data_IF_082032304012
#
_entry.id   IF_082032304012
#
_cell.length_a   1.000
_cell.length_b   1.000
_cell.length_c   1.000
_cell.angle_alpha   90.00
_cell.angle_beta   90.00
_cell.angle_gamma   90.00
#
_symmetry.space_group_name_H-M   'P 1'
#
loop_
_entity.id
_entity.type
_entity.pdbx_description
1 polymer ?
#
# COMPACT_ATOMS: atom_id res chain seq x y z
N UNK A 1 -29.71 3.83 -34.55
CA UNK A 1 -28.97 3.43 -35.60
C UNK A 1 -28.42 5.11 -36.17
N UNK A 2 -26.98 5.38 -36.18
CA UNK A 2 -26.20 6.49 -37.12
C UNK A 2 -24.92 6.27 -36.61
N UNK A 3 -24.29 5.35 -37.53
CA UNK A 3 -22.89 5.56 -37.98
C UNK A 3 -23.00 6.50 -39.36
N UNK A 4 -21.99 7.32 -39.59
CA UNK A 4 -20.60 7.01 -40.08
C UNK A 4 -19.93 8.55 -39.79
N UNK A 5 -18.66 8.81 -39.39
CA UNK A 5 -17.33 8.80 -40.96
C UNK A 5 -15.89 8.68 -40.13
N UNK A 6 -15.44 8.12 -40.68
CA UNK A 6 -13.86 7.87 -41.28
C UNK A 6 -13.32 8.76 -39.89
N UNK A 7 -12.00 8.46 -39.36
CA UNK A 7 -10.84 8.49 -39.41
C UNK A 7 -9.34 7.32 -39.01
N UNK A 8 -9.12 6.85 -40.20
CA UNK A 8 -8.06 6.06 -40.42
C UNK A 8 -6.78 6.36 -39.84
N UNK A 9 -5.46 6.14 -39.51
CA UNK A 9 -4.37 5.96 -39.08
C UNK A 9 -3.90 7.00 -38.43
N UNK A 10 -2.95 6.21 -36.89
CA UNK A 10 -1.94 6.08 -36.73
C UNK A 10 -1.24 6.00 -35.74
N UNK A 11 -0.50 4.51 -36.06
CA UNK A 11 -0.12 3.49 -35.32
C UNK A 11 1.17 4.68 -34.26
N UNK A 12 0.98 4.81 -32.98
CA UNK A 12 1.70 5.73 -31.88
C UNK A 12 2.68 4.40 -31.86
N UNK A 13 4.11 4.07 -32.06
CA UNK A 13 4.68 3.20 -31.55
C UNK A 13 4.87 3.79 -30.08
N UNK A 14 4.73 3.75 -29.16
CA UNK A 14 5.29 3.73 -27.24
C UNK A 14 6.24 2.76 -27.00
N UNK A 15 7.31 3.11 -27.78
CA UNK A 15 8.82 2.47 -27.14
C UNK A 15 8.58 1.86 -25.51
N UNK A 16 8.61 0.21 -25.80
CA UNK A 16 8.58 -0.29 -24.29
C UNK A 16 9.72 0.58 -23.35
N UNK A 17 9.46 1.85 -22.38
CA UNK A 17 9.71 1.99 -21.18
C UNK A 17 9.71 1.17 -20.26
N UNK A 18 11.32 0.60 -19.74
CA UNK A 18 11.71 -0.17 -18.77
C UNK A 18 10.74 -0.13 -18.00
N UNK A 19 9.75 -0.48 -17.80
CA UNK A 19 8.23 -1.21 -16.43
C UNK A 19 9.20 -1.27 -15.10
N UNK A 20 10.18 0.01 -14.59
CA UNK A 20 10.27 0.30 -13.71
C UNK A 20 8.87 -0.23 -12.38
N UNK A 21 8.68 -1.28 -12.12
CA UNK A 21 7.03 -1.45 -11.68
C UNK A 21 7.30 -0.48 -10.39
N UNK A 22 6.97 1.00 -9.99
CA UNK A 22 6.35 1.76 -8.85
C UNK A 22 6.70 0.75 -7.82
N UNK A 23 7.92 0.83 -7.00
CA UNK A 23 7.45 0.21 -5.49
C UNK A 23 6.14 0.39 -4.69
N UNK A 24 5.48 -0.13 -4.85
CA UNK A 24 3.77 0.37 -4.43
C UNK A 24 4.15 0.33 -2.86
N UNK A 25 4.63 1.70 -2.75
CA UNK A 25 4.27 1.97 -1.27
C UNK A 25 3.40 2.72 -1.13
N UNK A 26 2.23 2.45 -0.26
CA UNK A 26 1.32 2.62 0.51
C UNK A 26 1.24 3.14 1.83
N UNK A 27 0.68 4.94 2.15
CA UNK A 27 0.83 5.33 3.16
C UNK A 27 -0.60 5.57 3.78
N UNK A 28 -1.21 4.98 4.89
CA UNK A 28 -2.57 5.14 5.26
C UNK A 28 -2.14 5.94 6.62
N UNK A 29 -3.33 6.90 6.40
CA UNK A 29 -2.94 7.99 7.83
C UNK A 29 -3.88 7.42 9.04
N UNK A 30 -3.95 7.14 10.27
CA UNK A 30 -4.50 6.68 11.61
C UNK A 30 -5.51 8.22 12.24
N UNK A 31 -6.83 7.63 12.45
CA UNK A 31 -7.23 9.03 13.23
C UNK A 31 -8.00 8.56 14.63
N UNK A 32 -8.12 9.41 15.25
CA UNK A 32 -9.46 8.64 16.33
C UNK A 32 -10.65 8.87 15.97
N UNK A 33 -11.74 8.86 17.22
CA UNK A 33 -13.05 8.66 16.72
C UNK A 33 -13.55 10.31 16.66
N UNK A 34 -12.48 11.42 16.77
CA UNK A 34 -12.89 13.12 16.84
C UNK A 34 -12.41 13.52 15.78
N UNK A 35 -11.12 12.85 15.15
CA UNK A 35 -10.80 12.83 13.69
C UNK A 35 -9.02 13.60 14.19
N UNK A 36 -8.44 13.21 15.19
CA UNK A 36 -7.30 13.81 15.44
C UNK A 36 -6.05 12.59 15.54
N UNK A 37 -5.22 13.25 14.27
CA UNK A 37 -4.30 12.36 14.15
C UNK A 37 -3.67 11.52 14.87
N UNK A 38 -3.36 10.13 14.74
CA UNK A 38 -2.81 9.52 15.63
C UNK A 38 -1.58 8.61 15.59
N UNK A 39 -1.59 8.51 13.77
CA UNK A 39 -0.50 8.06 13.48
C UNK A 39 -0.28 7.72 12.06
N UNK A 40 0.42 6.99 11.42
CA UNK A 40 0.25 6.21 10.11
C UNK A 40 1.16 5.07 9.63
N UNK A 41 -0.01 3.92 8.87
CA UNK A 41 0.67 2.96 8.63
C UNK A 41 1.36 3.26 7.13
N UNK A 42 2.45 2.53 6.62
CA UNK A 42 3.49 2.67 5.87
C UNK A 42 3.50 0.82 5.29
N UNK A 43 2.70 0.82 4.26
CA UNK A 43 2.70 -0.52 3.71
C UNK A 43 3.56 -0.48 2.07
N UNK A 44 3.96 -2.07 2.02
CA UNK A 44 5.31 -2.03 1.14
C UNK A 44 5.49 -3.79 0.62
N UNK A 45 5.28 -3.82 -0.18
CA UNK A 45 5.51 -5.31 -0.45
C UNK A 45 4.33 -6.55 0.30
N UNK A 46 3.71 -5.87 0.70
CA UNK A 46 2.64 -6.59 1.82
C UNK A 46 2.97 -6.65 2.98
N UNK A 47 3.79 -5.44 3.74
CA UNK A 47 4.59 -5.39 4.85
C UNK A 47 4.16 -4.17 5.15
N UNK A 48 3.46 -4.07 6.51
CA UNK A 48 3.26 -2.91 7.10
C UNK A 48 4.18 -2.25 7.74
N UNK A 49 4.57 -0.96 8.44
CA UNK A 49 5.30 -0.60 9.53
C UNK A 49 4.45 0.57 10.13
N UNK A 50 4.41 0.61 11.41
CA UNK A 50 3.24 1.57 12.20
C UNK A 50 4.09 2.69 12.81
N UNK A 51 3.60 3.97 12.77
CA UNK A 51 4.23 4.78 13.63
C UNK A 51 3.18 5.74 13.96
N UNK A 52 3.69 6.40 15.14
CA UNK A 52 2.86 6.83 16.14
C UNK A 52 2.18 8.44 15.63
N UNK A 53 1.96 9.25 16.18
CA UNK A 53 1.53 10.70 15.73
C UNK A 53 2.92 11.70 15.96
N UNK A 54 3.63 11.10 16.62
CA UNK A 54 5.48 11.72 16.43
C UNK A 54 6.02 11.57 15.24
N UNK A 55 5.82 10.19 14.67
CA UNK A 55 6.29 9.59 13.78
C UNK A 55 7.83 8.14 14.65
N UNK A 56 7.34 8.28 15.85
CA UNK A 56 7.55 7.16 16.29
C UNK A 56 7.33 5.62 15.84
N UNK A 57 8.37 4.85 16.00
CA UNK A 57 8.12 3.33 15.12
C UNK A 57 7.49 3.07 16.40
N UNK A 58 6.22 2.40 15.84
CA UNK A 58 5.68 1.27 16.61
C UNK A 58 5.39 -0.37 16.68
N UNK A 59 5.64 -0.75 15.57
CA UNK A 59 5.37 -1.89 15.18
C UNK A 59 5.62 -2.06 13.76
N UNK A 60 5.40 -3.47 13.21
CA UNK A 60 5.02 -4.18 11.99
C UNK A 60 3.94 -4.99 11.99
N UNK A 61 3.42 -5.20 11.01
CA UNK A 61 2.35 -6.21 10.80
C UNK A 61 3.16 -7.01 8.87
N UNK A 62 3.57 -8.32 9.20
CA UNK A 62 4.36 -9.13 8.07
C UNK A 62 2.92 -9.67 7.45
N UNK A 63 2.35 -9.63 6.32
CA UNK A 63 1.63 -10.85 5.60
C UNK A 63 2.26 -11.88 5.29
N UNK A 64 1.65 -13.26 5.34
CA UNK A 64 1.95 -14.38 4.66
C UNK A 64 0.92 -14.72 3.50
N UNK A 65 1.84 -15.61 2.48
CA UNK A 65 1.11 -15.96 1.30
C UNK A 65 -0.29 -16.63 1.65
N UNK A 66 -0.73 -16.97 2.90
CA UNK A 66 -1.83 -17.61 2.57
C UNK A 66 -2.99 -16.74 3.26
N UNK A 67 -2.48 -15.48 3.18
CA UNK A 67 -3.44 -14.21 3.54
C UNK A 67 -3.32 -14.13 5.52
N UNK A 68 -3.13 -14.79 6.18
CA UNK A 68 -2.55 -14.10 7.48
C UNK A 68 -1.67 -13.21 7.36
N UNK A 69 -1.75 -12.22 8.71
CA UNK A 69 -0.86 -11.25 8.81
C UNK A 69 0.16 -11.93 10.62
N UNK A 70 1.50 -11.52 10.81
CA UNK A 70 1.72 -11.44 12.00
C UNK A 70 1.74 -10.40 12.28
N UNK A 71 2.33 -9.85 13.55
CA UNK A 71 2.00 -8.20 14.00
C UNK A 71 3.35 -8.39 15.21
N UNK A 72 4.43 -7.50 15.12
CA UNK A 72 5.15 -7.26 16.18
C UNK A 72 5.58 -5.99 16.19
N UNK A 73 5.88 -5.63 17.42
CA UNK A 73 5.71 -4.44 18.35
C UNK A 73 7.64 -3.85 17.93
N UNK A 74 7.30 -2.47 17.96
CA UNK A 74 8.82 -1.93 18.16
C UNK A 74 9.82 -2.48 18.56
N UNK A 75 9.73 -3.26 19.69
CA UNK A 75 10.91 -4.18 19.69
C UNK A 75 11.14 -5.50 18.63
N UNK A 76 10.48 -5.55 18.33
CA UNK A 76 10.37 -7.29 17.42
C UNK A 76 9.66 -7.84 18.33
N UNK A 77 9.03 -7.99 19.16
CA UNK A 77 8.09 -8.94 20.19
C UNK A 77 7.02 -9.26 19.33
N UNK A 78 6.46 -10.85 19.33
CA UNK A 78 4.99 -11.09 18.49
C UNK A 78 4.53 -10.61 19.84
N UNK A 79 3.19 -9.75 18.54
CA UNK A 79 2.09 -9.33 19.52
C UNK A 79 0.57 -10.20 19.24
N UNK A 80 0.80 -10.64 18.29
CA UNK A 80 -0.47 -11.41 17.78
C UNK A 80 -0.28 -12.17 16.52
N UNK A 81 -1.49 -12.89 15.89
CA UNK A 81 -1.97 -13.30 14.16
C UNK A 81 -3.32 -12.64 14.09
N UNK A 82 -2.83 -12.20 13.01
CA UNK A 82 -4.43 -11.83 12.07
C UNK A 82 -4.77 -12.78 11.25
N UNK A 83 -5.91 -13.42 11.04
CA UNK A 83 -6.34 -14.09 9.91
C UNK A 83 -7.27 -13.08 9.25
N UNK A 84 -7.57 -13.71 8.02
CA UNK A 84 -8.58 -13.30 7.29
C UNK A 84 -9.82 -13.68 7.39
#
# INVERSE_FOLDING_TARGET
>A
MRFPVLAMILAVLVAATAHAEPDKTTTSRIYDEKGRYQGKTVQRDGNARIYDAKGVYQGRIIRKENGDAVMYDAKGTFQGRIKP
#
